data_IF_247194604441
#
_entry.id   IF_247194604441
#
_cell.length_a   1.000
_cell.length_b   1.000
_cell.length_c   1.000
_cell.angle_alpha   90.00
_cell.angle_beta   90.00
_cell.angle_gamma   90.00
#
_symmetry.space_group_name_H-M   'P 1'
#
loop_
_entity.id
_entity.type
_entity.pdbx_description
1 polymer ?
#
# COMPACT_ATOMS: atom_id res chain seq x y z
N UNK A 1 9.93 47.07 -17.98
CA UNK A 1 9.45 46.83 -16.83
C UNK A 1 8.29 46.18 -16.54
N UNK A 2 7.40 46.38 -17.52
CA UNK A 2 6.09 45.86 -17.38
C UNK A 2 5.94 43.89 -17.19
N UNK A 3 6.83 43.87 -18.33
CA UNK A 3 6.97 42.21 -18.96
C UNK A 3 7.77 41.47 -17.90
N UNK A 4 8.93 41.49 -17.49
CA UNK A 4 9.74 41.17 -16.07
C UNK A 4 8.83 40.67 -14.97
N UNK A 5 7.55 41.51 -14.60
CA UNK A 5 7.03 40.95 -13.38
C UNK A 5 5.85 40.44 -14.01
N UNK A 6 5.16 40.37 -15.14
CA UNK A 6 4.16 39.23 -15.10
C UNK A 6 4.65 38.01 -15.65
N UNK A 7 5.96 37.38 -15.89
CA UNK A 7 7.11 36.59 -16.08
C UNK A 7 7.17 36.02 -14.68
N UNK A 8 7.35 36.60 -14.26
CA UNK A 8 7.79 36.40 -12.52
C UNK A 8 6.48 35.87 -12.10
N UNK A 9 5.16 36.40 -12.07
CA UNK A 9 4.32 36.00 -11.85
C UNK A 9 4.03 34.56 -12.06
N UNK A 10 3.47 34.50 -13.58
CA UNK A 10 3.61 33.23 -14.09
C UNK A 10 4.47 31.92 -13.88
N UNK A 11 5.46 32.22 -13.13
CA UNK A 11 6.92 31.28 -13.12
C UNK A 11 6.23 30.79 -11.56
N UNK A 12 6.10 31.74 -10.57
CA UNK A 12 5.54 31.89 -9.68
C UNK A 12 4.46 30.60 -9.44
N UNK A 13 3.26 31.29 -9.84
CA UNK A 13 2.06 30.42 -10.53
C UNK A 13 2.25 28.82 -10.83
N UNK A 14 2.72 28.55 -12.17
CA UNK A 14 3.52 27.55 -12.15
C UNK A 14 4.51 26.39 -11.23
N UNK A 15 4.98 27.47 -10.30
CA UNK A 15 5.59 26.61 -9.30
C UNK A 15 4.65 25.98 -8.18
N UNK A 16 3.73 26.68 -7.95
CA UNK A 16 2.41 25.75 -6.90
C UNK A 16 1.89 25.13 -7.44
N UNK A 17 1.42 25.03 -9.07
CA UNK A 17 0.56 24.22 -9.81
C UNK A 17 1.52 23.17 -9.65
N UNK A 18 2.96 22.93 -10.35
CA UNK A 18 3.87 22.27 -10.19
C UNK A 18 4.01 21.12 -8.82
N UNK A 19 3.81 22.14 -7.63
CA UNK A 19 4.27 21.33 -6.40
C UNK A 19 2.61 20.19 -6.00
N UNK A 20 1.55 21.01 -6.43
CA UNK A 20 0.27 20.26 -6.09
C UNK A 20 0.51 19.13 -7.10
N UNK A 21 0.85 19.22 -8.34
CA UNK A 21 0.49 17.81 -9.16
C UNK A 21 1.76 16.74 -8.35
N UNK A 22 2.73 17.36 -8.12
CA UNK A 22 4.08 16.63 -7.60
C UNK A 22 3.08 15.82 -6.26
N UNK A 23 2.77 16.28 -5.46
CA UNK A 23 2.10 15.72 -4.09
C UNK A 23 1.33 14.75 -4.66
N UNK A 24 0.14 14.83 -5.54
CA UNK A 24 -0.34 13.92 -6.26
C UNK A 24 -0.20 12.62 -6.90
N UNK A 25 0.87 12.85 -7.89
CA UNK A 25 1.61 11.83 -8.40
C UNK A 25 2.45 11.02 -7.49
N UNK A 26 2.99 11.62 -6.01
CA UNK A 26 3.60 10.47 -5.09
C UNK A 26 2.90 10.15 -4.49
N UNK A 27 1.42 10.92 -4.11
CA UNK A 27 0.37 9.66 -3.13
C UNK A 27 0.30 8.79 -3.49
N UNK A 28 -0.20 8.88 -5.21
CA UNK A 28 -0.97 7.94 -6.35
C UNK A 28 0.39 6.66 -6.56
N UNK A 29 1.48 7.08 -6.69
CA UNK A 29 2.59 6.44 -6.99
C UNK A 29 2.73 5.63 -5.72
N UNK A 30 2.72 5.68 -4.20
CA UNK A 30 2.99 5.71 -3.17
C UNK A 30 1.62 4.54 -2.64
N UNK A 31 0.67 4.91 -3.33
CA UNK A 31 -1.01 4.19 -2.87
C UNK A 31 -0.72 2.82 -4.00
N UNK A 32 -0.04 2.99 -5.43
CA UNK A 32 0.22 1.78 -6.03
C UNK A 32 1.09 0.86 -5.53
N UNK A 33 1.92 0.78 -4.85
CA UNK A 33 2.82 0.42 -4.01
C UNK A 33 2.37 -0.59 -3.05
N UNK A 34 1.50 0.40 -2.23
CA UNK A 34 1.21 -0.54 -1.11
C UNK A 34 -0.12 -1.48 -1.79
N UNK A 35 -0.85 -1.24 -2.36
CA UNK A 35 -2.28 -2.10 -2.93
C UNK A 35 -1.02 -3.09 -3.27
N UNK A 36 0.14 -2.92 -4.11
CA UNK A 36 0.86 -4.08 -4.41
C UNK A 36 0.87 -5.33 -3.69
N UNK A 37 1.72 -4.22 -2.35
CA UNK A 37 2.22 -5.15 -1.09
C UNK A 37 1.06 -6.07 -0.92
N UNK A 38 0.04 -5.39 -0.80
CA UNK A 38 -1.10 -5.44 0.19
C UNK A 38 -1.63 -7.28 -0.70
N UNK A 39 -2.11 -6.97 -2.01
CA UNK A 39 -2.00 -8.10 -2.91
C UNK A 39 -1.50 -9.26 -2.60
N UNK A 40 0.52 -9.13 -2.65
CA UNK A 40 1.58 -9.97 -3.06
C UNK A 40 1.13 -10.97 -1.59
N UNK A 41 0.93 -9.96 -0.40
CA UNK A 41 0.74 -11.06 0.85
C UNK A 41 -0.83 -11.92 0.79
N UNK A 42 -1.56 -11.56 0.46
CA UNK A 42 -2.54 -12.03 0.32
C UNK A 42 -2.82 -13.25 -0.63
N UNK A 43 -2.03 -12.95 -1.52
CA UNK A 43 -1.98 -13.87 -2.56
C UNK A 43 -1.13 -15.20 -2.29
N UNK A 44 0.12 -14.85 -1.37
CA UNK A 44 1.21 -15.59 -0.65
C UNK A 44 0.13 -17.06 0.16
N UNK A 45 -0.85 -15.73 1.34
CA UNK A 45 -1.80 -16.63 2.16
C UNK A 45 -3.00 -17.54 1.41
N UNK A 46 -3.19 -16.98 0.63
CA UNK A 46 -4.47 -17.71 -0.14
C UNK A 46 -3.69 -19.26 -0.73
N UNK A 47 -2.44 -18.79 -1.43
CA UNK A 47 -1.62 -20.02 -2.22
C UNK A 47 -1.91 -20.98 -1.01
N UNK A 48 -0.55 -20.40 -0.18
CA UNK A 48 -0.59 -21.74 1.23
C UNK A 48 -1.66 -21.97 1.59
N UNK A 49 -2.46 -21.61 1.97
CA UNK A 49 -3.87 -22.43 2.61
C UNK A 49 -4.61 -23.14 1.81
N UNK A 50 -4.51 -22.81 0.17
CA UNK A 50 -4.93 -23.81 -0.63
C UNK A 50 -4.10 -25.19 -0.65
N UNK A 51 -2.99 -25.10 -0.47
CA UNK A 51 -1.42 -26.09 -0.66
C UNK A 51 -1.99 -26.91 0.95
N UNK A 52 -2.38 -25.86 2.25
CA UNK A 52 -2.84 -27.13 3.26
C UNK A 52 -3.78 -27.34 3.54
N UNK A 53 -5.40 -26.30 2.95
CA UNK A 53 -6.51 -27.22 3.32
C UNK A 53 -7.33 -27.79 2.46
N UNK A 54 -8.22 -27.24 1.96
CA UNK A 54 -9.57 -28.32 1.38
C UNK A 54 -8.74 -28.56 -0.02
N UNK A 55 -8.87 -29.48 -0.05
CA UNK A 55 -7.81 -30.53 -1.56
C UNK A 55 -6.33 -30.63 -1.64
N UNK A 56 -5.97 -29.80 -0.23
CA UNK A 56 -4.71 -29.28 -0.17
C UNK A 56 -3.74 -30.85 0.55
N UNK A 57 -3.17 -30.80 1.60
CA UNK A 57 -2.48 -31.42 2.61
C UNK A 57 -3.30 -32.64 3.41
N UNK A 58 -4.03 -31.31 4.18
CA UNK A 58 -4.72 -32.43 5.18
C UNK A 58 -5.61 -33.09 4.52
N UNK A 59 -6.16 -32.98 3.17
CA UNK A 59 -7.18 -33.23 2.22
C UNK A 59 -6.86 -34.91 2.26
N UNK A 60 -5.64 -34.53 1.24
CA UNK A 60 -4.59 -36.09 0.86
C UNK A 60 -3.80 -37.02 2.35
N UNK A 61 -4.06 -36.16 3.09
CA UNK A 61 -3.27 -37.06 4.63
C UNK A 61 -4.48 -37.54 4.86
N UNK A 62 -5.57 -37.14 4.93
CA UNK A 62 -7.09 -38.06 5.16
C UNK A 62 -7.59 -38.63 4.24
N UNK A 63 -7.56 -38.73 3.02
CA UNK A 63 -7.35 -39.72 1.79
C UNK A 63 -6.52 -40.87 1.90
N UNK A 64 -5.36 -40.50 2.40
CA UNK A 64 -4.39 -41.57 2.68
C UNK A 64 -4.51 -42.46 3.91
N UNK A 65 -5.35 -41.81 4.84
CA UNK A 65 -5.72 -43.09 5.67
C UNK A 65 -6.88 -43.72 5.73
N UNK A 66 -7.78 -43.06 4.44
CA UNK A 66 -9.07 -43.67 4.52
C UNK A 66 -9.06 -44.86 3.20
N UNK A 67 -7.99 -44.79 2.19
CA UNK A 67 -7.54 -45.20 1.07
C UNK A 67 -5.73 -45.83 1.00
N UNK A 68 -5.93 -46.81 1.70
CA UNK A 68 -4.39 -46.89 2.04
C UNK A 68 -4.16 -47.64 0.53
N UNK A 69 -4.68 -48.02 -0.22
CA UNK A 69 -4.26 -48.65 -1.37
C UNK A 69 -4.19 -48.06 -2.88
N UNK A 70 -4.14 -46.48 -2.27
CA UNK A 70 -3.80 -45.62 -3.43
C UNK A 70 -2.78 -45.04 -2.67
N UNK A 71 -1.32 -45.36 -3.02
CA UNK A 71 -0.59 -44.39 -2.84
C UNK A 71 -0.12 -42.97 -3.26
N UNK A 72 -0.60 -42.18 -3.90
CA UNK A 72 -0.50 -41.54 -4.64
C UNK A 72 -0.96 -40.30 -3.88
N UNK A 73 -2.14 -40.36 -2.41
CA UNK A 73 -2.17 -39.78 -1.77
C UNK A 73 -1.24 -39.57 -1.23
N UNK A 74 -0.39 -40.36 -0.74
CA UNK A 74 0.90 -39.93 0.24
C UNK A 74 2.23 -38.98 -0.62
N UNK A 75 1.98 -39.40 -2.28
CA UNK A 75 3.04 -38.55 -2.56
C UNK A 75 2.19 -37.12 -3.13
N UNK A 76 1.04 -36.67 -3.06
CA UNK A 76 0.43 -35.57 -2.96
C UNK A 76 0.42 -34.90 -1.98
N UNK A 77 0.24 -35.47 -0.64
CA UNK A 77 0.85 -34.97 0.80
C UNK A 77 2.03 -34.13 0.53
N UNK A 78 2.79 -34.68 0.43
CA UNK A 78 4.07 -34.82 0.28
C UNK A 78 4.57 -33.23 -0.80
N UNK A 79 3.86 -33.31 -1.34
CA UNK A 79 4.02 -32.25 -2.78
C UNK A 79 3.23 -31.07 -2.01
N UNK A 80 2.22 -31.30 -1.48
CA UNK A 80 1.52 -29.82 -1.29
C UNK A 80 2.40 -29.53 0.24
N UNK A 81 2.59 -30.03 1.03
CA UNK A 81 3.57 -29.96 2.61
C UNK A 81 5.00 -28.87 1.72
N UNK A 82 5.28 -29.40 0.41
CA UNK A 82 6.55 -28.99 -0.12
C UNK A 82 6.49 -27.28 -0.94
N UNK A 83 4.72 -27.63 -1.52
CA UNK A 83 4.37 -26.50 -2.23
C UNK A 83 3.92 -25.26 -0.93
N UNK A 84 3.31 -25.19 0.11
CA UNK A 84 2.94 -24.70 1.47
C UNK A 84 4.22 -24.10 2.04
N UNK A 85 4.83 -25.05 2.08
CA UNK A 85 6.32 -24.14 2.85
C UNK A 85 6.95 -23.17 2.02
N UNK A 86 7.29 -23.24 0.40
CA UNK A 86 7.62 -22.17 -0.35
C UNK A 86 6.85 -21.29 -0.68
N UNK A 87 5.96 -20.91 -0.39
CA UNK A 87 4.81 -20.05 -0.20
C UNK A 87 4.55 -19.37 1.26
N UNK A 88 4.68 -20.41 2.22
CA UNK A 88 5.34 -19.93 3.41
C UNK A 88 6.13 -18.55 3.27
N UNK A 89 7.49 -19.36 3.12
CA UNK A 89 8.72 -18.38 2.87
C UNK A 89 8.79 -17.33 2.53
N UNK A 90 8.18 -17.36 1.09
CA UNK A 90 7.47 -16.23 0.32
C UNK A 90 6.50 -15.04 1.29
N UNK A 91 5.41 -15.75 1.99
CA UNK A 91 5.08 -14.49 3.08
C UNK A 91 5.97 -14.11 4.35
N UNK A 92 6.48 -15.11 4.76
CA UNK A 92 7.40 -14.06 5.66
C UNK A 92 8.08 -13.39 5.07
N UNK A 93 8.90 -13.58 3.97
CA UNK A 93 9.71 -12.41 3.15
C UNK A 93 8.60 -11.19 3.28
N UNK A 94 7.72 -11.38 2.66
CA UNK A 94 6.92 -10.29 1.89
C UNK A 94 6.52 -9.53 3.42
N UNK A 95 5.81 -10.28 4.82
CA UNK A 95 5.39 -9.94 5.32
C UNK A 95 6.37 -9.09 6.20
N UNK A 96 7.31 -9.59 6.36
CA UNK A 96 8.55 -9.04 7.48
C UNK A 96 8.48 -7.63 6.50
N UNK A 97 8.19 -7.37 5.05
CA UNK A 97 8.72 -5.81 4.90
C UNK A 97 7.35 -4.81 5.75
N UNK A 98 6.22 -5.49 5.61
CA UNK A 98 5.20 -5.03 6.55
C UNK A 98 5.18 -4.27 7.82
N UNK A 99 5.58 -5.81 8.57
CA UNK A 99 5.40 -6.07 10.20
C UNK A 99 6.95 -6.00 10.54
N UNK A 100 7.53 -5.88 9.88
CA UNK A 100 9.43 -5.92 10.35
C UNK A 100 10.26 -6.86 10.60
N UNK A 101 9.37 -7.97 11.17
CA UNK A 101 9.53 -9.38 11.23
C UNK A 101 8.50 -10.21 11.08
N UNK A 102 8.45 -11.17 10.75
CA UNK A 102 7.32 -12.35 10.53
C UNK A 102 7.70 -13.54 10.41
N UNK A 103 7.24 -14.48 11.31
CA UNK A 103 7.92 -15.70 11.52
C UNK A 103 6.15 -16.71 11.71
N UNK A 104 6.20 -17.99 11.01
CA UNK A 104 4.70 -18.02 11.68
C UNK A 104 5.36 -20.05 12.10
N UNK A 105 5.53 -19.92 13.20
CA UNK A 105 5.91 -21.07 13.65
C UNK A 105 4.77 -22.13 13.95
N UNK A 106 3.17 -21.91 14.38
CA UNK A 106 2.72 -22.29 14.43
C UNK A 106 2.34 -23.39 12.84
N UNK A 107 2.56 -22.42 11.56
CA UNK A 107 1.92 -23.41 10.69
C UNK A 107 3.51 -24.17 10.22
N UNK A 108 4.64 -23.95 10.98
CA UNK A 108 6.02 -24.61 10.24
C UNK A 108 6.23 -25.76 11.23
N UNK A 109 5.52 -25.76 12.06
CA UNK A 109 5.28 -26.78 13.17
C UNK A 109 4.12 -27.86 12.39
N UNK A 110 3.09 -27.41 12.50
CA UNK A 110 2.02 -28.22 11.63
C UNK A 110 2.29 -28.50 10.73
N UNK A 111 2.90 -28.45 9.81
CA UNK A 111 3.32 -29.17 8.29
C UNK A 111 4.21 -30.04 8.59
N UNK A 112 5.14 -29.98 9.46
CA UNK A 112 6.25 -30.77 10.36
C UNK A 112 5.70 -32.10 10.67
N UNK A 113 4.87 -31.66 11.02
CA UNK A 113 3.72 -33.30 12.18
C UNK A 113 3.08 -33.48 10.94
N UNK A 114 2.59 -32.86 10.30
CA UNK A 114 1.63 -33.78 8.81
C UNK A 114 2.63 -34.43 8.34
N UNK A 115 3.67 -33.75 8.06
CA UNK A 115 4.77 -34.98 7.53
C UNK A 115 5.17 -35.98 7.89
N UNK A 116 5.58 -35.82 8.93
CA UNK A 116 6.04 -36.91 9.75
C UNK A 116 5.06 -37.85 9.64
N UNK A 117 3.64 -37.81 10.28
CA UNK A 117 2.63 -38.76 10.34
C UNK A 117 2.22 -39.30 8.92
N UNK A 118 1.98 -38.56 7.62
CA UNK A 118 2.25 -39.00 6.34
C UNK A 118 3.30 -40.28 5.69
N UNK A 119 4.84 -39.45 6.87
CA UNK A 119 5.36 -40.73 6.60
C UNK A 119 5.72 -42.32 7.15
N UNK A 120 4.84 -41.95 8.41
CA UNK A 120 4.19 -43.29 9.33
C UNK A 120 3.18 -44.13 8.76
N UNK A 121 2.57 -43.62 7.88
CA UNK A 121 1.60 -44.80 6.99
C UNK A 121 1.88 -45.64 6.68
N UNK A 122 2.52 -46.04 5.83
CA UNK A 122 2.80 -47.72 5.09
C UNK A 122 3.19 -48.43 6.36
N UNK A 123 4.10 -48.06 7.66
CA UNK A 123 4.54 -48.93 8.95
C UNK A 123 3.23 -49.14 9.40
N UNK A 124 1.75 -48.48 9.51
CA UNK A 124 1.07 -48.45 10.33
C UNK A 124 -0.15 -49.17 9.76
N UNK A 125 -0.19 -49.06 7.88
CA UNK A 125 -1.14 -50.79 7.27
C UNK A 125 -0.42 -51.87 7.05
N UNK A 126 0.69 -51.39 7.59
CA UNK A 126 1.25 -53.14 7.87
C UNK A 126 1.17 -53.88 8.82
N UNK A 127 0.51 -53.17 10.08
CA UNK A 127 0.24 -53.62 11.00
C UNK A 127 -1.12 -54.27 11.48
N UNK A 128 -1.90 -53.93 10.19
CA UNK A 128 -3.31 -54.59 10.43
C UNK A 128 -4.08 -53.77 11.04
N UNK A 129 -3.94 -52.41 11.42
CA UNK A 129 -4.35 -51.69 12.03
C UNK A 129 -5.76 -50.81 11.66
N UNK A 130 -6.96 -50.89 12.03
CA UNK A 130 -8.45 -50.60 11.47
C UNK A 130 -8.32 -48.77 10.95
N UNK A 131 -9.00 -48.32 10.19
CA UNK A 131 -8.52 -47.12 9.54
C UNK A 131 -8.55 -46.03 10.86
N UNK A 132 -9.79 -46.38 11.84
CA UNK A 132 -10.35 -45.95 13.20
C UNK A 132 -9.76 -45.87 14.20
N UNK A 133 -8.34 -46.63 14.28
CA UNK A 133 -7.41 -46.60 15.58
C UNK A 133 -5.90 -46.01 14.55
N UNK A 134 -6.00 -46.01 13.08
CA UNK A 134 -5.10 -44.84 12.31
C UNK A 134 -5.12 -43.57 12.47
N UNK A 135 -6.51 -43.41 12.06
CA UNK A 135 -7.34 -41.93 12.37
C UNK A 135 -7.08 -41.02 13.98
N UNK A 136 -7.00 -42.07 14.89
CA UNK A 136 -6.96 -41.57 15.96
C UNK A 136 -5.19 -41.53 16.75
N UNK A 137 -4.49 -42.22 16.29
CA UNK A 137 -3.35 -42.69 16.51
C UNK A 137 -2.46 -41.34 15.61
N UNK A 138 -2.98 -41.17 14.64
CA UNK A 138 -1.96 -39.50 13.54
C UNK A 138 -3.01 -38.64 14.22
N UNK A 139 -3.79 -38.39 14.59
CA UNK A 139 -4.86 -37.13 15.14
C UNK A 139 -3.47 -36.07 15.42
N UNK A 140 -3.90 -34.50 15.03
CA UNK A 140 -3.21 -33.77 15.29
C UNK A 140 -4.25 -32.53 15.56
N UNK A 141 -3.87 -31.57 16.43
CA UNK A 141 -4.43 -30.62 16.66
C UNK A 141 -3.78 -28.93 15.78
N UNK A 142 -4.74 -28.55 14.43
CA UNK A 142 -3.66 -27.53 13.79
C UNK A 142 -5.09 -26.34 14.19
N UNK A 143 -5.73 -26.09 15.02
CA UNK A 143 -6.28 -24.47 15.91
C UNK A 143 -5.16 -23.81 15.74
N UNK A 144 -3.67 -23.98 16.55
CA UNK A 144 -2.85 -22.92 16.40
C UNK A 144 -2.34 -22.29 15.34
N UNK A 145 -2.10 -23.25 14.60
CA UNK A 145 -1.83 -22.68 12.57
C UNK A 145 -2.91 -21.74 12.06
N UNK A 146 -4.46 -22.44 12.38
CA UNK A 146 -5.06 -21.36 12.20
C UNK A 146 -5.55 -19.86 12.84
N UNK A 147 -5.42 -20.29 14.07
CA UNK A 147 -5.27 -18.51 15.12
C UNK A 147 -3.79 -18.04 14.19
N UNK A 148 -2.76 -18.32 14.15
CA UNK A 148 -1.64 -17.86 13.48
C UNK A 148 -1.89 -17.15 12.26
N UNK A 149 -2.50 -17.79 11.28
CA UNK A 149 -2.75 -17.39 10.25
C UNK A 149 -3.82 -16.03 10.29
N UNK A 150 -4.83 -16.32 10.89
CA UNK A 150 -6.02 -14.84 10.91
C UNK A 150 -5.33 -14.06 12.02
N UNK A 151 -4.41 -14.27 12.54
CA UNK A 151 -4.02 -13.20 13.35
C UNK A 151 -2.66 -12.75 12.85
N UNK A 152 -2.08 -12.81 11.76
CA UNK A 152 -0.59 -12.39 10.50
C UNK A 152 -2.05 -11.75 9.39
N UNK A 153 -3.02 -12.51 9.00
CA UNK A 153 -3.56 -11.30 8.11
C UNK A 153 -4.34 -10.61 8.65
N UNK A 154 -4.62 -10.55 9.81
CA UNK A 154 -5.38 -9.30 10.37
C UNK A 154 -4.33 -8.11 10.60
N UNK A 155 -3.69 -8.86 11.30
CA UNK A 155 -1.85 -7.35 11.33
C UNK A 155 -1.92 -6.89 10.13
N UNK A 156 -1.52 -7.69 9.04
CA UNK A 156 -1.28 -6.72 7.96
C UNK A 156 -1.93 -5.83 7.61
N UNK A 157 -3.61 -6.62 7.56
CA UNK A 157 -4.67 -5.48 7.02
C UNK A 157 -4.67 -4.44 7.68
N UNK A 158 -4.59 -4.36 9.02
CA UNK A 158 -4.55 -3.12 9.98
C UNK A 158 -3.41 -2.18 9.57
N UNK A 159 -2.05 -2.66 9.39
CA UNK A 159 -0.58 -1.97 9.30
C UNK A 159 -1.35 -1.19 8.23
N UNK A 160 -1.29 -1.76 6.65
CA UNK A 160 -1.74 -1.34 5.89
C UNK A 160 -2.85 -0.10 5.48
N UNK A 161 -3.88 -0.67 6.23
CA UNK A 161 -4.87 0.42 6.18
C UNK A 161 -4.22 1.91 7.11
N UNK A 162 -4.07 1.46 7.62
CA UNK A 162 -3.24 2.67 8.81
C UNK A 162 -2.09 3.52 8.15
N UNK A 163 -0.90 3.08 7.52
CA UNK A 163 -0.40 3.17 6.80
C UNK A 163 -1.37 4.49 5.54
N UNK A 164 -1.88 3.56 4.85
CA UNK A 164 -2.77 4.39 3.59
C UNK A 164 -2.86 5.48 4.27
N UNK A 165 -3.79 5.69 5.54
CA UNK A 165 -4.80 6.49 6.36
C UNK A 165 -3.40 7.90 6.31
N UNK A 166 -2.59 7.38 6.53
CA UNK A 166 -1.55 8.14 7.48
C UNK A 166 -0.98 8.80 6.01
N UNK A 167 -0.81 8.62 4.75
CA UNK A 167 -0.32 9.05 3.74
C UNK A 167 -1.39 10.13 2.93
N UNK A 168 -2.54 9.64 2.93
CA UNK A 168 -3.53 10.54 2.67
C UNK A 168 -3.45 11.91 3.37
N UNK A 169 -3.52 11.52 4.44
CA UNK A 169 -3.60 12.62 5.87
C UNK A 169 -2.40 13.59 5.35
N UNK A 170 -0.80 13.32 5.23
CA UNK A 170 -0.13 13.55 4.82
C UNK A 170 0.44 14.57 3.70
N UNK A 171 -0.37 13.96 2.35
CA UNK A 171 -0.53 14.61 1.26
C UNK A 171 -1.67 15.78 1.35
N UNK A 172 -2.91 15.59 2.00
CA UNK A 172 -3.50 16.17 2.16
C UNK A 172 -2.38 17.89 3.11
N UNK A 173 -2.12 17.41 4.11
CA UNK A 173 -1.98 18.54 4.92
C UNK A 173 -0.62 19.21 4.03
N UNK A 174 0.08 18.57 2.69
CA UNK A 174 0.86 18.94 2.24
C UNK A 174 0.63 20.13 0.78
N UNK A 175 -0.69 19.28 0.66
CA UNK A 175 -1.84 20.00 -0.18
C UNK A 175 -2.53 21.24 0.69
N UNK A 176 -2.82 21.09 1.14
CA UNK A 176 -2.89 22.70 2.50
C UNK A 176 -1.91 23.56 2.00
N UNK A 177 -0.93 23.30 3.27
CA UNK A 177 0.07 24.06 2.82
C UNK A 177 0.44 24.82 1.73
N UNK A 178 0.60 24.11 1.09
CA UNK A 178 0.36 24.88 -0.75
C UNK A 178 -0.21 25.89 -1.12
N UNK A 179 -1.45 25.41 -0.45
CA UNK A 179 -2.78 26.32 -0.97
C UNK A 179 -2.94 27.62 -0.26
N UNK A 180 -2.40 27.47 1.26
CA UNK A 180 -2.60 28.31 1.64
C UNK A 180 -1.40 29.70 1.23
N UNK A 181 -0.04 29.14 0.94
CA UNK A 181 1.36 29.60 0.44
C UNK A 181 0.91 30.03 -0.57
N UNK A 182 0.05 29.85 -1.60
CA UNK A 182 -0.80 30.21 -3.05
C UNK A 182 -1.64 31.60 -2.84
N UNK A 183 -2.21 31.33 -1.90
CA UNK A 183 -3.22 32.03 -1.74
C UNK A 183 -2.71 33.55 -1.01
N UNK A 184 -1.58 33.37 -0.05
CA UNK A 184 -0.85 34.63 0.37
C UNK A 184 -0.52 35.58 -0.34
N UNK A 185 0.78 34.63 -1.82
CA UNK A 185 1.44 34.80 -2.71
C UNK A 185 0.74 35.68 -3.59
N UNK A 186 -0.49 35.12 -3.72
CA UNK A 186 -1.59 35.61 -4.83
C UNK A 186 -1.86 36.81 -3.69
N UNK A 187 -2.47 37.29 -3.04
CA UNK A 187 -2.76 38.67 -2.05
C UNK A 187 -1.69 39.69 -2.26
N UNK A 188 -0.28 39.22 -1.92
CA UNK A 188 1.29 40.22 -2.50
C UNK A 188 1.04 40.71 -3.47
N UNK A 189 0.80 39.22 -4.61
CA UNK A 189 0.76 39.83 -5.94
C UNK A 189 -0.26 41.13 -6.49
N UNK A 190 -1.64 40.79 -6.10
CA UNK A 190 -2.45 41.56 -6.02
C UNK A 190 -2.73 43.00 -5.19
N UNK A 191 -1.33 42.80 -4.66
CA UNK A 191 -1.79 44.48 -4.15
C UNK A 191 -0.45 45.05 -4.24
N UNK A 192 0.26 44.36 -5.21
CA UNK A 192 1.54 44.79 -5.83
C UNK A 192 1.04 45.90 -6.90
N UNK A 193 0.36 45.05 -7.53
CA UNK A 193 0.14 45.49 -8.88
C UNK A 193 -1.35 46.50 -8.58
N UNK A 194 -2.30 46.31 -7.67
CA UNK A 194 -2.92 47.87 -7.43
C UNK A 194 -2.19 49.03 -6.59
N UNK A 195 -1.01 48.87 -5.95
CA UNK A 195 -0.27 50.02 -6.08
C UNK A 195 0.08 50.38 -7.44
N UNK A 196 0.56 49.60 -8.05
CA UNK A 196 1.42 50.26 -9.77
C UNK A 196 0.44 50.84 -10.29
N UNK A 197 -0.81 50.56 -10.26
CA UNK A 197 -1.40 51.24 -11.04
C UNK A 197 -2.21 52.48 -10.58
N UNK A 198 -2.21 52.53 -9.27
CA UNK A 198 -2.54 53.58 -8.59
C UNK A 198 -1.48 55.05 -9.05
N UNK A 199 -0.34 54.56 -8.83
CA UNK A 199 1.10 55.34 -9.36
C UNK A 199 1.05 55.58 -10.77
N UNK A 200 0.29 54.70 -11.38
CA UNK A 200 0.40 55.33 -13.05
C UNK A 200 -0.87 56.00 -13.23
N UNK A 201 -2.30 56.18 -12.71
CA UNK A 201 -3.27 57.00 -12.42
C UNK A 201 -2.40 57.81 -11.92
N UNK A 202 -1.74 58.12 -11.10
CA UNK A 202 -1.54 59.90 -10.21
C UNK A 202 -0.46 60.17 -10.93
N UNK A 203 0.60 59.58 -11.95
CA UNK A 203 1.41 60.26 -12.96
C UNK A 203 0.46 60.68 -14.49
N UNK A 204 -0.34 60.28 -14.53
CA UNK A 204 -1.64 60.41 -15.80
C UNK A 204 -2.37 61.45 -15.33
N UNK A 205 -3.01 61.55 -14.25
CA UNK A 205 -3.70 62.78 -13.76
C UNK A 205 -3.08 64.08 -13.93
N UNK A 206 -1.31 63.79 -13.31
CA UNK A 206 -0.57 64.72 -13.40
C UNK A 206 -0.12 65.22 -14.63
N UNK A 207 0.15 64.84 -15.39
CA UNK A 207 0.72 65.28 -16.84
C UNK A 207 -0.59 66.06 -17.38
N UNK A 208 -1.88 65.14 -17.14
CA UNK A 208 -3.03 65.96 -17.98
C UNK A 208 -3.57 67.80 -17.31
N UNK A 209 -3.18 67.19 -16.27
CA UNK A 209 -3.38 68.80 -15.50
C UNK A 209 -2.12 69.81 -15.87
N UNK A 210 -0.86 69.35 -16.07
CA UNK A 210 0.35 69.95 -16.55
C UNK A 210 -0.01 70.80 -17.99
N UNK A 211 -0.73 69.82 -18.75
CA UNK A 211 -0.85 69.97 -20.13
C UNK A 211 -2.15 70.83 -20.47
N UNK A 212 -3.63 70.68 -19.68
CA UNK A 212 -3.99 71.81 -19.64
C UNK A 212 -3.98 73.49 -18.86
N UNK A 213 -2.97 73.05 -18.36
CA UNK A 213 -2.33 74.88 -17.74
C UNK A 213 -1.45 75.05 -18.80
N UNK A 214 -0.45 74.59 -19.89
CA UNK A 214 0.08 74.80 -20.81
C UNK A 214 -0.61 75.59 -22.25
N UNK A 215 -2.37 74.60 -22.09
CA UNK A 215 -2.87 75.15 -23.22
C UNK A 215 -3.35 76.32 -22.65
N UNK A 216 -4.24 76.95 -21.98
CA UNK A 216 -3.91 77.73 -21.47
C UNK A 216 -3.35 79.48 -21.16
N UNK A 217 -2.09 78.68 -20.92
CA UNK A 217 -0.94 79.63 -21.75
C UNK A 217 -0.85 79.73 -23.06
N UNK A 218 -0.83 79.09 -23.62
CA UNK A 218 -1.03 79.40 -24.99
C UNK A 218 -2.02 80.48 -25.34
N UNK A 219 -3.01 80.10 -24.94
CA UNK A 219 -4.32 80.61 -25.35
C UNK A 219 -4.19 82.32 -24.74
N UNK A 220 -3.75 82.51 -23.80
CA UNK A 220 -2.89 84.28 -22.91
C UNK A 220 -2.25 85.14 -24.25
N UNK A 221 -1.27 84.13 -24.82
CA UNK A 221 -0.39 84.74 -25.64
C UNK A 221 -0.51 85.17 -27.31
#
# INVERSE_FOLDING_TARGET
>A
MYSKNSVLTALLLLFFITQEVLIALYYVSKQKYMRGQRVSVYSAIIEMQSQIGYVGLIHNFKNAILRPNEPHYWADAFENCRKANIQLDKLEIKGALILRQLNMLAVRYMMVAYKERVSLLPALTEKNMSISEVDNYLRYDDEPSHIEIKVVADKVAILLEDKMSDLLRNSLKSGFIVLVALLLTLVVIIRFFFKDQQKVRAQSTMLNIKMEGHKVDMARS
#
